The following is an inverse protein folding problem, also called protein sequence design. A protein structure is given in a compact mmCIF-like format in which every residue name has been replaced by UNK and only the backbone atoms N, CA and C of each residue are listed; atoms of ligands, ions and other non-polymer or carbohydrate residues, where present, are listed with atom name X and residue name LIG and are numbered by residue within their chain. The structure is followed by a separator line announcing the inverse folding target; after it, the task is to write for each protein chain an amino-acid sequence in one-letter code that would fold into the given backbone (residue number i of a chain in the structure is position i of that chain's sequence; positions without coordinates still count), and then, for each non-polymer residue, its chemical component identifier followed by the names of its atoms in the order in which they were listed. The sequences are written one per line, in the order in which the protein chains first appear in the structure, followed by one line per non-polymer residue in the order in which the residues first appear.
data_IF_437591899372
#
_entry.id   IF_437591899372
#
_cell.length_a   1.000
_cell.length_b   1.000
_cell.length_c   1.000
_cell.angle_alpha   90.00
_cell.angle_beta   90.00
_cell.angle_gamma   90.00
#
_symmetry.space_group_name_H-M   'P 1'
#
loop_
_entity.id
_entity.type
_entity.pdbx_description
1 polymer ?
#
# COMPACT_ATOMS: atom_id res chain seq x y z
N UNK A 1 4.26 -16.75 -1.93
CA UNK A 1 3.10 -15.71 -1.78
C UNK A 1 3.62 -14.18 -1.10
N UNK A 2 4.90 -14.29 -0.67
CA UNK A 2 5.67 -12.87 -0.23
C UNK A 2 5.33 -12.26 -0.81
N UNK A 3 6.33 -11.87 -2.50
CA UNK A 3 6.95 -11.13 -2.91
C UNK A 3 6.16 -10.02 -3.58
N UNK A 4 4.73 -10.17 -3.82
CA UNK A 4 3.67 -9.56 -4.33
C UNK A 4 3.36 -8.73 -3.68
N UNK A 5 2.75 -8.40 -2.40
CA UNK A 5 2.24 -7.78 -0.77
C UNK A 5 3.77 -7.13 -0.53
N UNK A 6 5.08 -7.17 -1.25
CA UNK A 6 6.06 -6.14 -0.40
C UNK A 6 6.49 -5.83 -1.59
N UNK A 7 6.06 -5.82 -2.90
CA UNK A 7 5.99 -4.93 -3.66
C UNK A 7 4.86 -4.08 -3.20
N UNK A 8 3.68 -4.17 -3.39
CA UNK A 8 3.12 -2.94 -3.38
C UNK A 8 3.11 -2.42 -1.77
N UNK A 9 3.57 -2.87 -0.78
CA UNK A 9 3.70 -1.77 0.30
C UNK A 9 4.62 -0.77 -0.07
N UNK A 10 5.69 -1.40 -0.51
CA UNK A 10 6.77 -0.35 -1.25
C UNK A 10 6.37 0.60 -2.08
N UNK A 11 5.41 0.46 -2.90
CA UNK A 11 5.11 1.26 -4.18
C UNK A 11 4.31 2.46 -2.95
N UNK A 12 3.34 1.85 -2.52
CA UNK A 12 2.33 3.07 -1.23
C UNK A 12 3.58 4.00 -0.27
N UNK A 13 4.49 3.16 0.29
CA UNK A 13 5.77 3.95 0.95
C UNK A 13 5.80 5.06 -0.38
N UNK A 14 6.02 4.73 -1.11
CA UNK A 14 7.10 6.02 -2.48
C UNK A 14 5.56 7.03 -2.15
N UNK A 15 4.28 6.17 -2.83
CA UNK A 15 3.06 7.35 -2.82
C UNK A 15 3.44 7.95 -1.48
N UNK A 16 3.42 7.57 -0.34
CA UNK A 16 3.52 8.27 0.87
C UNK A 16 4.34 9.17 0.97
N UNK A 17 5.67 8.79 0.81
CA UNK A 17 6.72 10.14 0.72
C UNK A 17 6.64 11.06 -0.02
N UNK A 18 5.45 11.02 -1.38
CA UNK A 18 5.66 11.80 -1.91
C UNK A 18 4.23 12.75 -2.13
N UNK A 19 3.83 12.62 -0.64
CA UNK A 19 2.77 13.28 -0.08
C UNK A 19 1.31 13.52 -1.24
N UNK A 20 1.18 12.22 -1.81
CA UNK A 20 0.24 11.43 -3.11
C UNK A 20 -0.69 10.23 -2.48
N UNK A 21 -1.91 10.31 -2.25
CA UNK A 21 -2.93 9.47 -1.80
C UNK A 21 -3.65 8.99 -2.72
N UNK A 22 -3.87 8.02 -3.31
CA UNK A 22 -4.63 7.00 -4.10
C UNK A 22 -5.71 7.36 -4.16
N UNK A 23 -6.62 7.35 -3.10
CA UNK A 23 -8.00 7.28 -2.47
C UNK A 23 -8.42 5.95 -2.51
N UNK A 24 -8.12 4.93 -3.06
CA UNK A 24 -8.85 3.47 -3.60
C UNK A 24 -7.74 2.28 -3.31
N UNK A 25 -6.72 2.74 -2.05
CA UNK A 25 -6.18 1.70 -1.51
C UNK A 25 -7.00 0.22 -1.10
N UNK A 26 -8.29 0.90 -0.24
CA UNK A 26 -9.14 -0.50 0.27
C UNK A 26 -9.94 -1.70 -0.89
N UNK A 27 -9.90 -1.78 -2.67
CA UNK A 27 -10.00 -2.06 -3.44
C UNK A 27 -8.53 -2.40 -4.63
N UNK A 28 -7.68 -2.80 -4.13
CA UNK A 28 -6.30 -2.49 -4.62
C UNK A 28 -6.42 -3.59 -5.95
N UNK A 29 -6.98 -4.81 -5.99
CA UNK A 29 -7.60 -5.55 -6.76
C UNK A 29 -8.00 -5.23 -8.00
N UNK A 30 -9.00 -4.08 -8.08
CA UNK A 30 -9.39 -3.65 -9.15
C UNK A 30 -8.79 -2.71 -10.29
N UNK A 31 -7.60 -2.11 -9.53
CA UNK A 31 -6.79 -1.10 -9.84
C UNK A 31 -5.30 -1.52 -9.75
N UNK A 32 -4.90 -2.52 -10.08
CA UNK A 32 -3.44 -2.76 -10.07
C UNK A 32 -3.49 -4.42 -11.10
N UNK A 33 -2.26 -4.17 -11.93
CA UNK A 33 -1.99 -5.16 -13.04
C UNK A 33 -0.66 -6.12 -11.75
N UNK A 34 -1.03 -7.43 -11.88
CA UNK A 34 0.01 -8.49 -11.56
C UNK A 34 0.76 -8.96 -13.01
N UNK A 35 1.88 -8.85 -13.26
CA UNK A 35 2.41 -8.75 -14.39
C UNK A 35 3.45 -10.26 -14.51
N UNK A 36 3.52 -11.04 -15.29
CA UNK A 36 4.28 -12.56 -15.52
C UNK A 36 5.47 -12.11 -14.57
N UNK A 37 6.15 -11.01 -14.56
CA UNK A 37 7.38 -10.82 -14.16
C UNK A 37 7.23 -10.68 -12.33
N UNK A 38 6.15 -10.65 -11.74
CA UNK A 38 5.64 -10.38 -10.50
C UNK A 38 5.74 -9.04 -9.92
N UNK A 39 5.45 -8.25 -11.15
CA UNK A 39 5.88 -6.64 -10.40
C UNK A 39 4.28 -6.49 -10.34
N UNK A 40 3.63 -5.57 -9.72
CA UNK A 40 2.93 -4.80 -9.65
C UNK A 40 2.62 -3.15 -10.40
N UNK A 41 1.51 -2.78 -11.33
CA UNK A 41 1.58 -1.70 -11.95
C UNK A 41 0.52 -1.29 -11.39
N UNK A 42 0.37 -0.56 -10.03
CA UNK A 42 -0.63 0.26 -10.21
C UNK A 42 -1.46 0.73 -11.48
N UNK A 43 -2.98 1.51 -11.61
CA UNK A 43 -2.96 1.70 -12.18
C UNK A 43 -4.18 3.04 -11.85
N UNK A 44 -5.34 3.90 -13.00
CA UNK A 44 -5.92 4.78 -11.86
C UNK A 44 -5.46 5.78 -10.95
N UNK A 45 -5.19 6.85 -11.60
CA UNK A 45 -4.49 7.78 -10.58
C UNK A 45 -5.84 8.74 -10.63
N UNK A 46 -7.00 8.97 -11.16
CA UNK A 46 -7.60 9.94 -11.43
C UNK A 46 -8.45 10.45 -10.24
N UNK A 47 -8.03 9.71 -9.31
CA UNK A 47 -8.48 9.93 -7.85
C UNK A 47 -7.50 10.51 -6.94
N UNK A 48 -6.38 10.63 -7.14
CA UNK A 48 -5.02 11.03 -6.68
C UNK A 48 -5.42 12.46 -6.17
N UNK A 49 -4.68 12.64 -5.24
CA UNK A 49 -4.67 14.17 -4.84
C UNK A 49 -3.52 13.95 -3.55
N UNK A 50 -2.51 15.35 -3.69
CA UNK A 50 -1.90 15.81 -2.84
C UNK A 50 -2.52 15.89 -1.28
N UNK A 51 -1.99 15.28 -0.27
CA UNK A 51 -1.84 15.75 0.80
C UNK A 51 -0.87 15.37 1.77
N UNK A 52 -0.63 16.50 3.26
CA UNK A 52 0.50 16.36 3.76
C UNK A 52 0.39 15.33 4.34
N UNK A 53 -0.61 14.01 4.86
CA UNK A 53 -0.25 12.71 5.17
C UNK A 53 -1.17 11.45 4.76
N UNK A 54 -0.56 11.75 3.77
CA UNK A 54 -1.43 10.12 2.42
C UNK A 54 -1.47 8.93 3.48
N UNK A 55 -2.21 8.20 3.38
CA UNK A 55 -2.27 6.66 3.95
C UNK A 55 -2.31 5.57 3.43
N UNK A 56 -1.54 5.58 2.17
CA UNK A 56 -1.64 4.66 1.26
C UNK A 56 -1.34 3.23 1.89
N UNK A 57 -0.39 3.31 3.01
CA UNK A 57 0.49 2.04 3.56
C UNK A 57 -0.44 1.51 4.32
N UNK A 58 -0.84 2.51 5.32
CA UNK A 58 -2.17 2.33 6.25
C UNK A 58 -3.07 1.30 5.24
N UNK A 59 -3.51 1.83 4.07
CA UNK A 59 -4.82 1.18 4.09
C UNK A 59 -4.61 -0.23 2.85
N UNK A 60 -3.28 0.02 2.39
CA UNK A 60 -2.71 -1.54 2.20
C UNK A 60 -2.05 -2.58 3.04
N UNK A 61 -1.72 -2.05 4.03
CA UNK A 61 -1.62 -3.10 5.59
C UNK A 61 -2.83 -3.75 5.80
N UNK A 62 -4.56 -3.05 6.20
CA UNK A 62 -5.80 -3.64 6.20
C UNK A 62 -6.10 -4.64 5.34
N UNK A 63 -5.57 -3.97 4.07
CA UNK A 63 -6.19 -5.18 2.86
C UNK A 63 -5.67 -6.10 2.97
N UNK A 64 -3.90 -6.47 2.85
CA UNK A 64 -3.56 -7.72 3.05
C UNK A 64 -4.01 -8.53 4.23
N UNK A 65 -4.56 -8.10 5.75
CA UNK A 65 -5.51 -8.26 6.69
C UNK A 65 -6.28 -8.69 6.32
N UNK A 66 -7.12 -8.22 5.83
CA UNK A 66 -8.33 -8.97 5.58
C UNK A 66 -8.29 -10.11 4.32
N UNK A 67 -7.20 -10.18 3.48
CA UNK A 67 -6.87 -11.36 2.62
C UNK A 67 -6.30 -12.40 3.84
N UNK A 68 -6.10 -12.40 4.80
CA UNK A 68 -5.66 -13.56 5.53
C UNK A 68 -4.03 -13.18 5.17
N UNK A 69 -2.99 -12.47 4.17
CA UNK A 69 -1.95 -12.90 4.04
C UNK A 69 -0.57 -12.05 5.43
N UNK A 70 -1.51 -10.98 6.32
CA UNK A 70 -0.39 -10.78 7.12
C UNK A 70 -1.57 -10.73 8.77
N UNK A 71 -1.13 -11.02 9.95
CA UNK A 71 -1.84 -10.86 10.62
C UNK A 71 -1.89 -9.37 11.64
N UNK A 72 -3.10 -9.16 12.17
CA UNK A 72 -3.39 -7.90 12.73
C UNK A 72 -2.06 -7.48 13.48
N UNK A 73 -1.67 -8.29 14.30
CA UNK A 73 -0.63 -7.62 15.32
C UNK A 73 0.65 -7.44 14.22
N UNK A 74 0.90 -8.11 13.41
CA UNK A 74 2.24 -8.08 12.05
C UNK A 74 2.09 -6.41 11.46
N UNK A 75 0.41 -6.17 11.13
CA UNK A 75 0.01 -5.37 10.51
C UNK A 75 0.39 -3.83 11.24
N UNK A 76 0.05 -4.06 12.59
CA UNK A 76 0.11 -2.76 13.59
C UNK A 76 2.01 -2.31 13.93
N UNK A 77 2.37 -3.42 14.10
CA UNK A 77 3.81 -3.29 14.42
C UNK A 77 4.61 -2.85 13.15
N UNK A 78 4.29 -3.17 11.83
CA UNK A 78 4.89 -2.54 10.59
C UNK A 78 4.64 -1.54 10.42
N UNK A 79 3.14 -1.28 10.53
CA UNK A 79 2.40 0.28 10.57
C UNK A 79 3.33 1.69 11.63
N UNK A 80 3.89 0.94 12.65
CA UNK A 80 4.39 2.10 13.38
C UNK A 80 5.87 1.94 12.86
N UNK A 81 6.77 1.10 12.66
CA UNK A 81 8.12 1.10 11.78
C UNK A 81 7.98 2.09 10.95
N UNK A 82 6.68 1.78 9.87
CA UNK A 82 6.82 3.14 8.52
C UNK A 82 6.16 4.19 9.09
N UNK A 83 5.81 4.62 10.24
CA UNK A 83 5.56 6.40 10.85
C UNK A 83 6.83 6.77 11.47
N UNK A 84 7.69 6.24 11.88
CA UNK A 84 8.52 6.32 12.59
C UNK A 84 9.73 6.23 11.42
N UNK A 85 9.92 5.96 10.53
CA UNK A 85 11.01 5.98 9.25
C UNK A 85 10.84 7.17 8.58
N UNK A 86 9.48 7.63 8.84
CA UNK A 86 9.22 9.05 7.63
C UNK A 86 8.67 10.42 8.37
N UNK A 87 9.52 10.24 9.45
CA UNK A 87 9.97 11.70 10.41
C UNK A 87 11.52 11.76 10.69
#
# INVERSE_FOLDING_TARGET
KSFVAKELLKQCKILDSIGVEKGEFSRPLKNAIVTIKKRIVLIDFERSRRVANPKNTRQALQFLVRLGLLSKEKAILKGKLFVVKNQ
#
